data_IF_783106062672
#
_entry.id   IF_783106062672
#
_cell.length_a   1.000
_cell.length_b   1.000
_cell.length_c   1.000
_cell.angle_alpha   90.00
_cell.angle_beta   90.00
_cell.angle_gamma   90.00
#
_symmetry.space_group_name_H-M   'P 1'
#
loop_
_entity.id
_entity.type
_entity.pdbx_description
1 polymer ?
#
# COMPACT_ATOMS: atom_id res chain seq x y z
N UNK A 1 15.56 -1.14 -2.27
CA UNK A 1 14.57 -2.10 -1.60
C UNK A 1 14.21 -1.63 -0.18
N UNK A 2 14.66 -1.02 0.90
CA UNK A 2 14.52 -0.77 2.45
C UNK A 2 12.88 0.65 2.14
N UNK A 3 13.10 0.80 1.24
CA UNK A 3 12.64 2.15 1.32
C UNK A 3 11.21 1.58 1.08
N UNK A 4 11.01 0.99 -0.06
CA UNK A 4 9.52 -0.03 -0.43
C UNK A 4 8.67 -0.56 0.78
N UNK A 5 9.30 -1.65 1.34
CA UNK A 5 9.44 -2.30 2.56
C UNK A 5 9.17 -1.45 3.62
N UNK A 6 9.20 -0.75 3.90
CA UNK A 6 9.04 0.21 4.93
C UNK A 6 7.57 0.95 4.54
N UNK A 7 7.38 1.33 3.61
CA UNK A 7 6.05 1.80 3.01
C UNK A 7 4.76 1.38 3.09
N UNK A 8 5.31 0.18 2.65
CA UNK A 8 4.39 -1.25 2.44
C UNK A 8 3.81 -1.55 4.63
N UNK A 9 5.04 -1.56 5.37
CA UNK A 9 4.92 -1.45 6.36
C UNK A 9 4.02 -0.98 7.50
N UNK A 10 3.81 0.19 6.92
CA UNK A 10 2.83 1.03 7.30
C UNK A 10 1.68 1.38 6.52
N UNK A 11 1.23 1.11 5.08
CA UNK A 11 0.30 0.63 4.35
C UNK A 11 -0.55 -0.31 5.11
N UNK A 12 0.00 -1.61 5.50
CA UNK A 12 -0.40 -3.05 6.75
C UNK A 12 -0.76 -2.06 7.61
N UNK A 13 -0.25 -1.23 8.45
CA UNK A 13 -0.73 -1.03 9.64
C UNK A 13 -2.08 -0.05 9.42
N UNK A 14 -2.12 1.10 8.38
CA UNK A 14 -3.14 1.76 7.64
C UNK A 14 -4.50 0.92 7.39
N UNK A 15 -4.66 -0.38 7.13
CA UNK A 15 -5.16 -1.56 6.73
C UNK A 15 -5.63 -2.41 8.21
N UNK A 16 -5.01 -2.55 8.76
CA UNK A 16 -5.05 -3.24 10.29
C UNK A 16 -6.11 -2.38 10.93
N UNK A 17 -5.66 -1.09 10.97
CA UNK A 17 -6.20 0.21 11.89
C UNK A 17 -7.07 0.62 11.39
N UNK A 18 -8.06 0.35 9.93
CA UNK A 18 -9.19 0.89 9.04
C UNK A 18 -10.15 -0.75 9.76
N UNK A 19 -9.51 -1.89 9.91
CA UNK A 19 -10.52 -3.12 10.25
C UNK A 19 -10.99 -2.74 12.02
N UNK A 20 -10.16 -2.27 12.42
CA UNK A 20 -10.58 -2.37 13.84
C UNK A 20 -11.32 -0.96 13.73
N UNK A 21 -11.64 -0.10 13.52
CA UNK A 21 -11.85 1.36 13.89
C UNK A 21 -12.44 1.81 12.20
N UNK A 22 -12.99 3.33 12.49
CA UNK A 22 -13.52 3.81 10.74
C UNK A 22 -11.75 5.39 11.35
N UNK A 23 -11.13 5.31 10.35
CA UNK A 23 -9.84 6.25 10.40
C UNK A 23 -10.98 7.51 10.40
N UNK A 24 -10.26 8.40 10.98
CA UNK A 24 -10.24 9.87 11.33
C UNK A 24 -10.15 10.31 9.22
N UNK A 25 -10.53 11.57 8.54
CA UNK A 25 -10.31 11.85 7.19
C UNK A 25 -8.85 12.08 6.75
N UNK A 26 -8.28 12.60 8.13
CA UNK A 26 -6.86 12.81 7.33
C UNK A 26 -5.99 11.40 7.16
N UNK A 27 -5.94 10.61 8.64
CA UNK A 27 -5.54 9.18 8.74
C UNK A 27 -5.60 8.69 7.15
N UNK A 28 -7.15 8.59 6.85
CA UNK A 28 -7.66 7.81 5.63
C UNK A 28 -6.85 8.36 4.40
N UNK A 29 -6.77 9.78 4.33
CA UNK A 29 -5.94 10.48 3.22
C UNK A 29 -4.75 10.05 3.71
N UNK A 30 -3.65 10.05 4.07
CA UNK A 30 -2.38 9.65 4.23
C UNK A 30 -1.98 8.15 3.90
N UNK A 31 -3.05 7.58 4.57
CA UNK A 31 -2.99 5.61 3.96
C UNK A 31 -3.22 5.87 2.18
N UNK A 32 -4.11 6.48 1.87
CA UNK A 32 -4.54 6.39 0.73
C UNK A 32 -3.04 6.97 -0.40
N UNK A 33 -2.54 8.26 0.11
CA UNK A 33 -1.39 8.71 -0.67
C UNK A 33 -0.20 7.33 -0.42
N UNK A 34 0.04 6.98 0.92
CA UNK A 34 1.20 6.00 0.94
C UNK A 34 0.81 4.87 -0.06
N UNK A 35 -0.57 3.99 -0.16
CA UNK A 35 -1.00 3.32 -0.77
C UNK A 35 -0.90 3.76 -2.69
N UNK A 36 -1.14 4.88 -2.61
CA UNK A 36 -0.39 5.50 -4.00
C UNK A 36 0.39 5.28 -4.87
N UNK A 37 1.43 5.78 -4.00
CA UNK A 37 2.94 5.68 -3.99
C UNK A 37 3.59 4.47 -4.06
N UNK A 38 2.99 3.36 -3.07
CA UNK A 38 3.37 2.08 -3.28
C UNK A 38 2.99 1.06 -4.73
N UNK A 39 2.16 1.70 -5.14
CA UNK A 39 1.71 0.93 -6.79
C UNK A 39 2.23 1.51 -7.44
N UNK A 40 2.65 3.04 -7.71
CA UNK A 40 3.90 3.91 -8.75
C UNK A 40 4.80 3.28 -8.73
N UNK A 41 5.66 2.41 -7.62
CA UNK A 41 6.73 2.00 -7.59
C UNK A 41 6.55 0.36 -8.36
N UNK A 42 5.35 0.04 -8.51
CA UNK A 42 5.24 -1.19 -9.45
C UNK A 42 5.36 -0.86 -10.90
N UNK A 43 5.37 0.23 -11.38
CA UNK A 43 5.55 0.76 -12.45
C UNK A 43 7.01 1.12 -13.38
N UNK A 44 6.54 0.50 -14.36
CA UNK A 44 8.05 0.63 -15.43
C UNK A 44 8.22 2.10 -15.69
N UNK A 45 7.13 2.43 -16.27
CA UNK A 45 7.17 4.14 -16.49
C UNK A 45 6.92 5.05 -15.40
N UNK A 46 7.21 6.34 -15.44
CA UNK A 46 6.86 7.37 -14.77
C UNK A 46 5.20 7.21 -14.43
N UNK A 47 4.91 8.07 -13.41
CA UNK A 47 3.28 8.18 -13.46
C UNK A 47 2.93 9.57 -14.12
N UNK A 48 1.80 9.51 -14.91
CA UNK A 48 1.17 10.26 -15.64
C UNK A 48 0.44 10.98 -14.36
N UNK A 49 0.22 12.16 -15.11
CA UNK A 49 -0.85 13.34 -14.00
C UNK A 49 -1.93 13.02 -13.35
N UNK A 50 -2.11 13.40 -11.84
CA UNK A 50 -3.21 12.82 -11.36
C UNK A 50 -4.82 13.02 -12.15
N UNK A 51 -5.29 12.42 -12.24
CA UNK A 51 -7.34 12.95 -12.94
C UNK A 51 -6.84 12.75 -14.54
N UNK A 52 -6.12 11.95 -15.00
CA UNK A 52 -5.30 12.06 -16.28
C UNK A 52 -6.37 9.78 -16.82
N UNK A 53 -6.69 10.31 -17.62
CA UNK A 53 -7.24 8.70 -18.60
C UNK A 53 -5.81 7.49 -18.24
N UNK A 54 -4.81 7.81 -18.63
CA UNK A 54 -3.24 7.22 -18.39
C UNK A 54 -2.93 7.08 -16.88
N UNK A 55 -3.31 8.08 -15.62
CA UNK A 55 -3.24 7.58 -14.68
C UNK A 55 -3.57 6.31 -13.99
N UNK A 56 -5.43 6.30 -14.48
CA UNK A 56 -6.43 5.22 -13.88
C UNK A 56 -5.94 4.07 -14.48
N UNK A 57 -5.46 3.78 -15.73
CA UNK A 57 -4.78 2.58 -16.22
C UNK A 57 -3.76 2.63 -15.54
N UNK A 58 -2.35 3.17 -15.22
CA UNK A 58 -1.68 3.02 -14.40
C UNK A 58 -1.76 2.72 -12.91
N UNK A 59 -2.66 3.30 -12.18
CA UNK A 59 -3.21 2.69 -10.97
C UNK A 59 -3.38 0.84 -10.69
N UNK A 60 -4.29 0.86 -12.11
CA UNK A 60 -5.03 -0.66 -11.86
C UNK A 60 -3.49 -1.58 -12.22
N UNK A 61 -2.66 -0.77 -13.53
CA UNK A 61 -1.39 -1.63 -13.34
C UNK A 61 -0.56 -1.79 -12.23
N UNK A 62 -0.31 -1.08 -11.26
CA UNK A 62 0.93 -0.84 -10.40
C UNK A 62 0.03 -1.76 -9.04
N UNK A 63 -1.36 -1.50 -8.94
CA UNK A 63 -2.06 -2.33 -7.92
C UNK A 63 -1.69 -3.76 -8.52
N UNK A 64 -1.86 -4.30 -9.86
CA UNK A 64 -2.09 -5.82 -10.00
C UNK A 64 -0.15 -6.07 -10.01
N UNK A 65 0.77 -5.06 -10.56
CA UNK A 65 1.92 -5.29 -9.12
C UNK A 65 1.88 -5.73 -7.83
N UNK A 66 1.76 -4.88 -7.34
CA UNK A 66 1.85 -5.11 -5.94
C UNK A 66 1.30 -6.13 -5.17
N UNK A 67 -0.26 -6.97 -5.88
CA UNK A 67 -0.71 -7.93 -5.47
C UNK A 67 0.12 -9.28 -5.77
N UNK A 68 0.59 -9.01 -7.49
CA UNK A 68 1.42 -10.33 -7.93
C UNK A 68 2.52 -10.65 -6.75
N UNK A 69 3.53 -9.10 -6.11
CA UNK A 69 4.38 -9.28 -5.27
C UNK A 69 4.37 -9.47 -4.01
N UNK A 70 3.18 -9.30 -3.49
CA UNK A 70 2.59 -9.80 -2.14
C UNK A 70 2.12 -11.32 -2.38
N UNK A 71 1.63 -11.85 -3.34
CA UNK A 71 1.64 -13.55 -3.85
C UNK A 71 2.48 -14.39 -3.85
N UNK A 72 4.16 -13.62 -4.43
CA UNK A 72 5.04 -14.31 -4.73
C UNK A 72 5.86 -13.85 -3.21
N UNK A 73 5.68 -13.37 -2.04
CA UNK A 73 6.15 -13.29 -1.31
C UNK A 73 5.50 -13.74 0.03
N UNK A 74 4.77 -14.45 0.66
CA UNK A 74 3.34 -14.74 1.16
C UNK A 74 4.22 -14.50 3.03
N UNK A 75 5.35 -15.31 2.93
CA UNK A 75 6.21 -15.33 4.45
C UNK A 75 6.20 -14.12 4.93
N UNK A 76 6.75 -13.07 3.84
CA UNK A 76 7.50 -11.35 4.35
C UNK A 76 5.63 -10.81 4.60
N UNK A 77 4.91 -10.86 3.29
CA UNK A 77 3.50 -10.39 3.77
C UNK A 77 2.93 -10.62 5.00
N UNK A 78 3.09 -12.22 5.45
CA UNK A 78 2.58 -12.68 7.11
C UNK A 78 3.07 -12.01 7.82
N UNK A 79 4.51 -11.55 8.11
CA UNK A 79 5.50 -11.05 9.21
C UNK A 79 4.63 -9.59 8.95
N UNK A 80 4.77 -8.81 7.61
CA UNK A 80 4.31 -7.48 7.93
C UNK A 80 3.26 -6.98 8.58
N UNK A 81 2.48 -8.15 7.79
CA UNK A 81 0.98 -7.86 8.67
C UNK A 81 0.58 -8.14 10.02
N UNK A 82 1.39 -9.32 10.65
CA UNK A 82 1.39 -9.94 11.98
C UNK A 82 2.10 -8.54 12.93
N UNK A 83 2.96 -7.75 12.53
CA UNK A 83 3.59 -6.77 13.07
C UNK A 83 3.13 -5.86 12.79
N UNK A 84 2.29 -5.10 12.05
CA UNK A 84 0.74 -4.18 11.65
C UNK A 84 -0.01 -4.80 13.65
N UNK A 85 -0.55 -5.75 12.97
CA UNK A 85 -1.18 -5.64 14.26
C UNK A 85 -0.40 -5.97 15.89
N UNK A 86 0.27 -6.42 15.97
CA UNK A 86 1.03 -6.35 17.12
C UNK A 86 1.30 -4.65 17.55
N UNK A 87 1.81 -3.43 16.62
CA UNK A 87 1.44 -2.43 17.15
C UNK A 87 0.21 -1.92 17.63
N UNK A 88 -0.84 -2.79 17.24
CA UNK A 88 -2.34 -1.86 17.49
C UNK A 88 -2.80 -2.71 19.18
N UNK A 89 -1.66 -3.55 19.63
CA UNK A 89 -1.78 -4.32 20.79
C UNK A 89 -2.46 -5.47 20.64
N UNK A 90 -2.61 -6.13 19.21
CA UNK A 90 -2.70 -7.66 19.01
C UNK A 90 -1.97 -8.72 19.00
#
# INVERSE_FOLDING_TARGET
MTKILAMMSLYYFCEASAAERMLPLDEAMACAQLYDSIKIAFLDEPAAPTGTPERIAQNRLGYRGFKAWEAAHPDLVATLRASARRQLGH
#
